data_IF_128524752638
#
_entry.id   IF_128524752638
#
_cell.length_a   1.000
_cell.length_b   1.000
_cell.length_c   1.000
_cell.angle_alpha   90.00
_cell.angle_beta   90.00
_cell.angle_gamma   90.00
#
_symmetry.space_group_name_H-M   'P 1'
#
loop_
_entity.id
_entity.type
_entity.pdbx_description
1 polymer ?
#
# COMPACT_ATOMS: atom_id res chain seq x y z
N UNK A 1 -26.23 -1.29 5.72
CA UNK A 1 -25.67 -2.67 6.04
C UNK A 1 -23.96 -2.54 5.95
N UNK A 2 -22.88 -2.69 7.12
CA UNK A 2 -22.08 -2.23 6.66
C UNK A 2 -21.42 -3.58 6.52
N UNK A 3 -20.17 -3.87 5.98
CA UNK A 3 -19.84 -5.23 6.10
C UNK A 3 -20.07 -6.51 4.94
N UNK A 4 -18.93 -7.01 4.43
CA UNK A 4 -19.26 -8.01 3.40
C UNK A 4 -20.40 -9.10 3.77
N UNK A 5 -21.16 -9.06 2.46
CA UNK A 5 -22.30 -10.21 2.50
C UNK A 5 -22.64 -11.59 2.64
N UNK A 6 -21.25 -12.47 2.54
CA UNK A 6 -21.07 -13.73 2.83
C UNK A 6 -20.15 -13.82 4.09
N UNK A 7 -20.10 -15.18 4.51
CA UNK A 7 -18.96 -15.41 5.70
C UNK A 7 -17.43 -14.99 5.52
N UNK A 8 -16.87 -14.72 6.34
CA UNK A 8 -15.68 -14.01 5.97
C UNK A 8 -14.44 -15.04 5.59
N UNK A 9 -14.93 -16.42 5.81
CA UNK A 9 -14.27 -16.92 5.25
C UNK A 9 -14.35 -17.76 3.57
N UNK A 10 -15.59 -17.24 3.34
CA UNK A 10 -15.41 -17.00 1.71
C UNK A 10 -14.84 -16.07 0.61
N UNK A 11 -13.51 -15.29 1.38
CA UNK A 11 -13.44 -14.38 0.96
C UNK A 11 -11.43 -14.35 0.47
N UNK A 12 -11.12 -13.89 -0.38
CA UNK A 12 -10.10 -13.70 -0.78
C UNK A 12 -10.01 -12.37 -0.46
N UNK A 13 -9.64 -11.68 0.86
CA UNK A 13 -9.19 -10.09 0.80
C UNK A 13 -7.79 -10.01 0.64
N UNK A 14 -7.15 -9.04 -0.85
CA UNK A 14 -5.87 -8.23 -0.76
C UNK A 14 -6.44 -6.55 -0.19
N UNK A 15 -5.18 -6.27 0.74
CA UNK A 15 -4.58 -4.60 1.11
C UNK A 15 -3.38 -4.40 0.29
N UNK A 16 -3.43 -3.82 0.05
CA UNK A 16 -2.48 -2.84 -0.55
C UNK A 16 -2.58 -1.36 -0.02
N UNK A 17 -1.11 -1.32 0.99
CA UNK A 17 -0.82 0.05 2.14
C UNK A 17 0.20 0.77 1.51
N UNK A 18 -0.59 1.80 1.00
CA UNK A 18 0.67 3.00 0.55
C UNK A 18 1.24 3.91 1.94
N UNK A 19 2.71 3.83 1.80
CA UNK A 19 3.13 4.99 2.77
C UNK A 19 3.48 6.17 1.64
N UNK A 20 3.21 7.44 2.52
CA UNK A 20 2.81 8.41 1.39
C UNK A 20 4.51 9.24 1.62
N UNK A 21 4.66 10.25 0.67
CA UNK A 21 5.84 10.97 0.51
C UNK A 21 5.97 12.10 2.28
N UNK A 22 5.09 12.43 2.51
CA UNK A 22 4.99 13.71 3.39
C UNK A 22 4.48 12.58 4.83
N UNK A 23 4.67 11.58 5.08
CA UNK A 23 4.08 10.93 6.18
C UNK A 23 5.61 11.16 6.74
N UNK A 24 5.97 10.97 8.49
CA UNK A 24 7.06 10.42 9.26
C UNK A 24 6.87 8.93 9.00
N UNK A 25 8.24 8.68 8.68
CA UNK A 25 9.03 7.40 8.33
C UNK A 25 9.06 6.51 10.31
N UNK A 26 8.96 6.97 11.12
CA UNK A 26 8.91 6.51 12.95
C UNK A 26 7.08 5.95 13.13
N UNK A 27 6.42 6.43 12.62
CA UNK A 27 4.97 5.96 12.74
C UNK A 27 4.70 4.84 11.95
N UNK A 28 5.35 5.03 10.79
CA UNK A 28 4.84 3.67 9.82
C UNK A 28 4.60 2.43 10.65
N UNK A 29 5.16 1.73 11.48
CA UNK A 29 4.26 0.75 12.25
C UNK A 29 2.95 0.95 12.90
N UNK A 30 2.82 2.21 13.21
CA UNK A 30 1.61 2.26 13.95
C UNK A 30 1.11 2.87 12.88
N UNK A 31 0.83 3.49 11.90
CA UNK A 31 0.21 3.43 10.06
C UNK A 31 -0.06 2.20 9.99
N UNK A 32 0.90 0.91 10.23
CA UNK A 32 -0.02 0.09 9.46
C UNK A 32 -0.95 -0.83 10.03
N UNK A 33 -0.59 -0.88 11.65
CA UNK A 33 -1.51 -1.30 13.14
C UNK A 33 -3.05 -0.38 12.28
N UNK A 34 -2.92 0.75 12.68
CA UNK A 34 -4.11 1.54 12.34
C UNK A 34 -4.62 1.36 11.01
N UNK A 35 -4.07 1.36 9.64
CA UNK A 35 -4.88 0.58 8.37
C UNK A 35 -5.50 -0.22 8.69
N UNK A 36 -4.35 -1.26 9.29
CA UNK A 36 -5.46 -2.87 8.92
C UNK A 36 -6.23 -2.82 10.15
N UNK A 37 -6.77 -2.43 11.33
CA UNK A 37 -7.25 -2.18 12.12
C UNK A 37 -8.87 -1.91 11.62
N UNK A 38 -8.64 -0.86 11.01
CA UNK A 38 -9.55 0.03 9.80
C UNK A 38 -10.04 -0.77 8.95
N UNK A 39 -9.48 -1.43 8.14
CA UNK A 39 -9.98 -2.36 7.13
C UNK A 39 -10.18 -3.67 7.56
N UNK A 40 -10.54 -4.22 9.15
CA UNK A 40 -10.79 -5.47 9.57
C UNK A 40 -12.48 -5.37 10.31
N UNK A 41 -12.69 -4.03 10.63
CA UNK A 41 -13.53 -3.18 11.31
C UNK A 41 -14.27 -3.01 10.46
N UNK A 42 -14.00 -2.09 9.11
CA UNK A 42 -14.91 -1.94 8.23
C UNK A 42 -15.90 -2.70 7.34
N UNK A 43 -14.31 -4.26 6.88
CA UNK A 43 -14.87 -5.16 6.64
C UNK A 43 -15.90 -5.76 7.52
N UNK A 44 -15.35 -6.36 8.50
CA UNK A 44 -16.36 -7.01 9.74
C UNK A 44 -15.38 -8.77 9.48
N UNK A 45 -13.86 -8.27 9.19
CA UNK A 45 -13.55 -9.76 9.26
C UNK A 45 -12.17 -9.53 10.20
N UNK A 46 -12.06 -10.90 10.50
CA UNK A 46 -10.78 -11.02 11.79
C UNK A 46 -9.52 -11.07 11.41
N UNK A 47 -9.02 -11.42 9.68
CA UNK A 47 -8.15 -11.71 9.26
C UNK A 47 -7.53 -11.23 7.35
N UNK A 48 -7.01 -10.93 6.99
CA UNK A 48 -6.79 -10.69 5.53
C UNK A 48 -6.24 -11.39 4.70
N UNK A 49 -6.07 -11.92 3.80
CA UNK A 49 -5.51 -12.80 2.65
C UNK A 49 -3.70 -12.37 2.31
N UNK A 50 -3.83 -11.14 1.68
CA UNK A 50 -3.07 -10.41 1.42
C UNK A 50 -2.72 -9.58 1.80
N UNK A 51 -1.44 -8.64 2.74
CA UNK A 51 -1.14 -7.16 2.88
C UNK A 51 0.31 -7.47 1.62
N UNK A 52 0.04 -5.94 0.98
CA UNK A 52 1.41 -5.70 0.35
C UNK A 52 1.44 -4.15 0.37
N UNK A 53 2.88 -4.00 1.09
CA UNK A 53 3.12 -3.04 1.25
C UNK A 53 4.19 -2.07 0.05
N UNK A 54 3.24 -0.91 0.46
CA UNK A 54 4.41 -0.05 -0.72
C UNK A 54 4.70 1.52 -0.68
N UNK A 55 6.11 1.11 -0.97
CA UNK A 55 6.75 2.49 0.18
C UNK A 55 6.85 3.66 -0.77
N UNK A 56 7.14 5.25 -0.44
CA UNK A 56 7.41 6.08 -1.59
C UNK A 56 8.41 6.10 -2.62
N UNK A 57 8.28 6.64 -3.35
CA UNK A 57 9.54 6.84 -4.18
C UNK A 57 10.33 5.80 -4.62
N UNK A 58 9.79 4.32 -5.08
CA UNK A 58 9.67 2.98 -5.43
C UNK A 58 9.18 3.31 -7.05
N UNK A 59 9.74 3.01 -7.89
CA UNK A 59 9.27 2.69 -9.66
C UNK A 59 10.26 2.06 -10.16
N UNK A 60 10.09 1.09 -11.28
CA UNK A 60 10.73 0.99 -12.64
C UNK A 60 10.77 1.81 -13.53
N UNK A 61 11.39 2.87 -13.19
CA UNK A 61 12.18 3.82 -14.55
C UNK A 61 12.96 3.35 -15.55
N UNK A 62 13.16 3.23 -16.38
CA UNK A 62 14.16 3.24 -17.62
C UNK A 62 13.60 3.11 -18.71
N UNK A 63 14.90 3.07 -19.93
CA UNK A 63 14.77 3.05 -21.24
C UNK A 63 14.43 1.28 -21.42
N UNK A 64 15.03 1.05 -20.82
CA UNK A 64 15.27 -0.74 -20.25
C UNK A 64 14.75 -1.28 -19.46
N UNK A 65 14.20 -2.83 -19.41
CA UNK A 65 14.12 -3.32 -18.30
C UNK A 65 15.39 -3.63 -17.20
N UNK A 66 16.37 -3.51 -18.08
CA UNK A 66 17.89 -3.87 -17.12
C UNK A 66 18.42 -2.13 -16.44
N UNK A 67 18.39 -1.10 -16.80
CA UNK A 67 18.37 -0.05 -16.67
C UNK A 67 17.11 0.27 -15.38
N UNK A 68 16.05 -0.12 -15.50
CA UNK A 68 14.73 0.36 -15.03
C UNK A 68 15.07 -0.90 -12.98
N UNK A 69 15.83 -2.16 -13.17
CA UNK A 69 16.23 -2.64 -11.98
C UNK A 69 17.40 -1.72 -11.95
N UNK A 70 18.09 -1.21 -12.33
CA UNK A 70 19.71 -1.18 -11.56
C UNK A 70 19.20 -0.05 -11.05
N UNK A 71 18.33 1.04 -11.46
CA UNK A 71 17.67 2.46 -11.04
C UNK A 71 16.92 1.70 -9.52
N UNK A 72 15.88 0.97 -9.54
CA UNK A 72 15.29 0.22 -8.77
C UNK A 72 16.18 0.38 -7.58
N UNK A 73 17.30 -0.18 -7.47
CA UNK A 73 18.11 -0.89 -6.14
C UNK A 73 18.46 -0.05 -5.70
N UNK A 74 18.52 1.74 -6.34
CA UNK A 74 19.33 2.89 -5.50
C UNK A 74 18.34 3.59 -4.91
N UNK A 75 16.77 2.65 -5.27
CA UNK A 75 15.50 3.73 -4.41
C UNK A 75 14.86 3.32 -3.34
N UNK A 76 14.46 3.90 -2.22
CA UNK A 76 14.13 3.75 -1.23
C UNK A 76 15.27 4.25 -0.16
N UNK A 77 14.98 3.56 1.20
CA UNK A 77 15.92 3.41 1.99
C UNK A 77 15.76 1.82 2.58
N UNK A 78 16.94 0.78 2.70
CA UNK A 78 16.55 -0.51 3.36
C UNK A 78 16.42 -0.62 4.59
N UNK A 79 17.27 0.77 5.43
CA UNK A 79 16.81 0.52 7.17
C UNK A 79 15.62 0.65 7.40
N UNK A 80 14.86 1.73 6.97
CA UNK A 80 13.51 2.32 7.11
C UNK A 80 12.23 0.94 6.47
N UNK A 81 12.72 0.63 5.51
CA UNK A 81 11.42 -0.64 5.26
C UNK A 81 11.79 -1.85 5.89
N UNK A 82 13.02 -2.07 6.61
CA UNK A 82 13.31 -3.64 7.24
C UNK A 82 12.41 -3.41 8.53
N UNK A 83 12.78 -2.00 9.35
CA UNK A 83 11.71 -1.50 10.36
C UNK A 83 10.33 -1.24 10.60
N UNK A 84 10.29 -1.35 9.07
CA UNK A 84 8.92 -1.52 8.81
C UNK A 84 8.08 -2.69 8.86
N UNK A 85 8.88 -3.56 8.10
CA UNK A 85 8.71 -4.95 7.96
C UNK A 85 8.51 -5.65 9.31
N UNK A 86 9.26 -5.05 10.25
CA UNK A 86 9.47 -5.76 11.35
C UNK A 86 7.74 -6.19 12.16
N UNK A 87 6.76 -4.56 11.99
CA UNK A 87 6.01 -4.49 12.09
C UNK A 87 4.62 -5.05 11.54
N UNK A 88 5.05 -5.63 10.59
CA UNK A 88 3.77 -6.64 9.55
C UNK A 88 4.37 -7.93 9.69
N UNK A 89 5.25 -8.09 10.04
CA UNK A 89 5.95 -9.93 10.81
C UNK A 89 5.10 -10.26 11.95
N UNK A 90 4.79 -9.35 12.89
CA UNK A 90 4.29 -9.26 14.04
C UNK A 90 2.45 -9.32 13.78
N UNK A 91 2.07 -9.01 12.51
CA UNK A 91 0.79 -9.19 12.00
C UNK A 91 0.48 -10.57 11.37
N UNK A 92 1.34 -10.94 10.59
CA UNK A 92 1.79 -12.60 9.87
C UNK A 92 1.81 -13.20 11.42
N UNK A 93 2.72 -13.31 12.20
CA UNK A 93 2.78 -14.02 13.51
C UNK A 93 1.27 -14.31 14.52
N UNK A 94 0.41 -13.28 14.03
CA UNK A 94 -0.85 -13.23 15.07
C UNK A 94 -1.98 -13.40 14.16
N UNK A 95 -1.66 -13.98 12.78
CA UNK A 95 -2.89 -14.79 12.24
C UNK A 95 -3.16 -13.80 11.48
N UNK A 96 -3.93 -12.58 11.96
CA UNK A 96 -4.04 -11.36 11.43
C UNK A 96 -3.91 -11.07 9.74
N UNK A 97 -3.12 -11.30 9.35
CA UNK A 97 -2.09 -11.24 7.95
C UNK A 97 -2.16 -12.66 7.17
N UNK A 98 -2.49 -13.42 6.46
CA UNK A 98 -1.96 -14.65 6.06
C UNK A 98 -0.69 -14.68 5.06
N UNK A 99 -0.45 -13.58 4.44
CA UNK A 99 0.06 -13.24 3.15
C UNK A 99 0.72 -12.06 3.22
N UNK A 100 2.18 -11.86 3.53
CA UNK A 100 3.03 -10.23 2.73
C UNK A 100 3.18 -10.78 1.34
N UNK A 101 3.53 -9.26 0.90
CA UNK A 101 3.78 -9.01 -0.28
C UNK A 101 4.71 -7.43 -0.29
N UNK A 102 4.97 -6.90 -1.22
CA UNK A 102 5.87 -5.79 -1.64
C UNK A 102 5.30 -5.65 -2.98
N UNK A 103 5.56 -4.15 -3.44
CA UNK A 103 5.00 -3.48 -4.31
C UNK A 103 6.70 -2.74 -4.82
N UNK A 104 7.20 -2.86 -5.72
CA UNK A 104 8.29 -2.09 -6.72
C UNK A 104 9.46 -2.74 -6.49
N UNK A 105 9.84 -3.75 -5.92
CA UNK A 105 10.98 -4.44 -5.58
C UNK A 105 11.87 -5.02 -6.17
N UNK A 106 13.23 -3.87 -7.35
CA UNK A 106 14.14 -4.92 -7.98
C UNK A 106 14.58 -6.00 -7.54
N UNK A 107 15.38 -6.63 -8.52
CA UNK A 107 16.22 -8.08 -8.24
C UNK A 107 17.23 -7.90 -7.05
N UNK A 108 17.91 -6.60 -6.78
CA UNK A 108 18.96 -6.27 -6.46
C UNK A 108 18.49 -5.84 -5.07
N UNK A 109 17.37 -4.70 -4.64
CA UNK A 109 17.24 -4.41 -3.74
C UNK A 109 16.09 -5.50 -2.98
N UNK A 110 15.40 -6.34 -3.28
CA UNK A 110 14.85 -7.59 -3.02
C UNK A 110 15.55 -8.64 -2.49
N UNK A 111 16.66 -9.04 -3.23
CA UNK A 111 17.66 -9.88 -2.80
C UNK A 111 18.18 -9.65 -1.35
N UNK A 112 18.61 -8.37 -1.09
CA UNK A 112 19.21 -7.72 -0.28
C UNK A 112 17.98 -7.45 1.32
N UNK A 113 16.74 -7.54 0.73
CA UNK A 113 15.70 -7.10 1.92
C UNK A 113 15.76 -8.52 2.15
N UNK A 114 15.76 -9.61 1.53
CA UNK A 114 15.08 -11.07 2.17
C UNK A 114 16.76 -11.28 2.66
N UNK A 115 17.60 -11.05 3.14
CA UNK A 115 18.79 -11.36 3.69
C UNK A 115 18.58 -11.30 4.97
N UNK A 116 17.32 -10.36 5.33
CA UNK A 116 17.58 -9.14 6.06
C UNK A 116 16.10 -9.62 7.20
N UNK A 117 15.27 -9.90 6.63
CA UNK A 117 14.18 -10.46 6.83
C UNK A 117 13.41 -12.25 7.87
N UNK A 118 12.54 -11.93 8.52
CA UNK A 118 12.30 -13.36 8.92
C UNK A 118 11.19 -13.87 8.17
N UNK A 119 10.61 -13.36 8.20
CA UNK A 119 9.03 -13.42 7.16
C UNK A 119 9.55 -12.97 5.80
N UNK A 120 9.36 -14.11 5.14
CA UNK A 120 9.58 -13.48 3.95
C UNK A 120 8.52 -13.51 2.89
N UNK A 121 8.47 -12.22 2.06
CA UNK A 121 7.46 -11.53 1.12
C UNK A 121 7.59 -13.09 0.10
N UNK A 122 5.66 -13.81 0.08
CA UNK A 122 5.38 -14.18 -0.98
C UNK A 122 5.02 -13.55 -2.44
N UNK A 123 4.63 -12.42 -1.83
CA UNK A 123 3.99 -11.64 -3.34
C UNK A 123 5.12 -10.41 -3.27
N UNK A 124 5.05 -9.92 -5.19
CA UNK A 124 6.11 -8.90 -5.09
C UNK A 124 5.32 -8.49 -5.93
N UNK A 125 4.28 -7.26 -5.96
CA UNK A 125 4.04 -6.44 -7.47
C UNK A 125 4.83 -5.05 -8.24
N UNK A 126 4.43 -5.62 -9.42
CA UNK A 126 5.27 -4.60 -10.46
C UNK A 126 4.42 -3.61 -11.08
N UNK A 127 4.39 -2.62 -11.38
CA UNK A 127 3.92 -1.46 -11.78
C UNK A 127 4.27 -1.70 -13.48
N UNK A 128 3.23 -2.03 -14.14
CA UNK A 128 3.91 -2.37 -15.87
C UNK A 128 3.58 -1.37 -16.80
N UNK A 129 3.40 0.15 -16.08
CA UNK A 129 2.43 1.15 -16.88
C UNK A 129 3.67 1.33 -18.00
N UNK A 130 4.78 1.54 -17.94
CA UNK A 130 5.83 2.56 -18.21
C UNK A 130 6.27 1.50 -19.41
N UNK A 131 6.17 0.19 -19.81
CA UNK A 131 6.63 -0.32 -20.58
C UNK A 131 8.16 -1.28 -19.98
N UNK A 132 8.52 -2.01 -19.96
CA UNK A 132 9.10 -3.04 -19.79
C UNK A 132 9.15 -4.36 -19.33
N UNK A 133 9.22 -5.41 -19.92
CA UNK A 133 9.73 -6.75 -19.24
C UNK A 133 9.75 -6.94 -18.12
N UNK A 134 9.53 -7.72 -17.13
CA UNK A 134 9.78 -7.72 -15.69
C UNK A 134 11.57 -8.23 -15.95
N UNK A 135 12.59 -7.73 -15.38
CA UNK A 135 13.59 -7.75 -15.63
C UNK A 135 13.96 -9.27 -15.23
N UNK A 136 14.91 -9.90 -16.23
CA UNK A 136 14.83 -11.45 -16.09
C UNK A 136 15.45 -11.62 -14.87
N UNK A 137 16.92 -11.32 -14.42
CA UNK A 137 17.10 -11.40 -12.77
C UNK A 137 16.19 -11.12 -11.78
N UNK A 138 15.17 -10.28 -12.17
CA UNK A 138 13.87 -10.01 -10.67
C UNK A 138 12.94 -11.39 -11.07
N UNK A 139 12.68 -12.28 -12.25
CA UNK A 139 11.96 -13.37 -12.36
C UNK A 139 12.50 -14.82 -11.78
N UNK A 140 14.01 -14.71 -12.14
CA UNK A 140 15.19 -15.75 -11.78
C UNK A 140 14.79 -15.47 -10.17
N UNK A 141 15.17 -15.07 -8.95
CA UNK A 141 14.91 -14.07 -8.22
C UNK A 141 13.81 -14.75 -7.42
N UNK A 142 12.50 -14.54 -8.14
CA UNK A 142 11.71 -14.73 -7.60
C UNK A 142 11.29 -16.11 -7.11
N UNK A 143 11.51 -17.00 -8.55
CA UNK A 143 11.46 -17.86 -8.56
C UNK A 143 11.99 -18.93 -7.85
N UNK A 144 13.43 -18.82 -7.72
CA UNK A 144 13.93 -19.12 -6.68
C UNK A 144 14.18 -19.38 -5.26
N UNK A 145 13.29 -18.25 -4.59
CA UNK A 145 12.55 -17.35 -3.79
C UNK A 145 11.24 -17.89 -3.41
N UNK A 146 10.57 -18.44 -4.37
CA UNK A 146 8.98 -19.23 -4.41
C UNK A 146 8.36 -17.34 -4.18
N UNK A 147 8.49 -16.63 -4.76
CA UNK A 147 7.80 -15.28 -4.64
C UNK A 147 6.93 -15.04 -6.01
N UNK A 148 5.53 -15.31 -6.12
CA UNK A 148 4.72 -14.69 -6.90
C UNK A 148 4.83 -13.29 -7.26
N UNK A 149 5.47 -12.68 -8.71
CA UNK A 149 4.83 -11.66 -9.02
C UNK A 149 3.88 -11.66 -9.74
N UNK A 150 3.11 -10.67 -9.18
CA UNK A 150 2.08 -9.65 -9.90
C UNK A 150 2.04 -8.27 -10.40
N UNK A 151 1.22 -7.63 -11.54
CA UNK A 151 0.93 -6.81 -11.78
C UNK A 151 0.30 -5.37 -11.70
N UNK A 152 0.57 -4.53 -11.30
CA UNK A 152 -0.40 -3.29 -10.81
C UNK A 152 -0.26 -2.27 -11.71
N UNK A 153 -1.24 -1.46 -11.43
CA UNK A 153 -1.33 0.15 -12.23
C UNK A 153 -1.82 1.20 -11.55
N UNK A 154 -1.61 0.81 -10.16
CA UNK A 154 -1.69 2.02 -9.38
C UNK A 154 -0.55 3.28 -10.14
N UNK A 155 -0.92 4.40 -9.29
CA UNK A 155 -0.05 5.43 -9.65
C UNK A 155 0.94 5.87 -8.24
N UNK A 156 1.96 6.38 -8.47
CA UNK A 156 3.18 6.35 -7.66
C UNK A 156 2.93 7.23 -6.54
N UNK A 157 1.74 8.25 -6.89
CA UNK A 157 1.09 9.00 -5.64
C UNK A 157 0.06 8.90 -5.44
N UNK A 158 -0.55 8.09 -5.16
CA UNK A 158 -1.73 7.90 -4.64
C UNK A 158 -2.87 8.89 -4.05
N UNK A 159 -2.61 9.64 -3.85
CA UNK A 159 -3.30 10.45 -2.51
C UNK A 159 -2.47 12.19 -2.67
N UNK A 160 -2.42 13.00 -3.66
CA UNK A 160 -1.46 14.06 -3.77
C UNK A 160 -1.85 15.31 -3.09
N UNK A 161 -1.61 16.19 -2.28
CA UNK A 161 -1.91 16.97 -1.10
C UNK A 161 -3.19 18.02 -1.78
N UNK A 162 -2.94 18.30 -3.09
CA UNK A 162 -3.77 18.78 -3.59
C UNK A 162 -5.04 18.19 -4.22
N UNK A 163 -4.70 16.83 -4.59
CA UNK A 163 -6.19 16.01 -4.91
C UNK A 163 -7.02 16.45 -3.34
N UNK A 164 -6.12 15.57 -2.46
CA UNK A 164 -6.79 15.02 -1.08
C UNK A 164 -7.70 16.86 -0.35
N UNK A 165 -7.04 18.36 -0.77
CA UNK A 165 -7.36 19.24 -0.17
C UNK A 165 -8.87 19.77 -0.80
N UNK A 166 -8.69 19.63 -2.06
CA UNK A 166 -10.17 19.13 -3.18
C UNK A 166 -10.84 18.44 -2.97
N UNK A 167 -10.72 17.02 -2.61
CA UNK A 167 -11.53 16.28 -2.05
C UNK A 167 -12.25 16.36 -0.70
N UNK A 168 -12.04 17.39 0.15
CA UNK A 168 -12.16 17.58 1.55
C UNK A 168 -12.81 19.14 0.98
N UNK A 169 -12.05 20.24 0.88
CA UNK A 169 -13.22 21.71 0.56
C UNK A 169 -14.22 21.59 0.07
N UNK A 170 -14.79 22.75 -0.24
CA UNK A 170 -15.76 23.44 -0.10
C UNK A 170 -16.60 23.39 -1.83
N UNK A 171 -15.49 22.63 -2.88
CA UNK A 171 -15.69 22.49 -4.01
C UNK A 171 -16.92 22.12 -4.06
N UNK A 172 -17.66 21.79 -5.55
CA UNK A 172 -18.48 20.98 -6.24
C UNK A 172 -18.60 19.73 -6.08
N UNK A 173 -17.07 19.03 -5.70
CA UNK A 173 -17.25 17.37 -5.44
C UNK A 173 -16.52 17.22 -4.13
N UNK A 174 -16.18 18.11 -3.28
CA UNK A 174 -15.81 18.60 -2.06
C UNK A 174 -16.90 18.25 -1.39
N UNK A 175 -16.36 17.46 0.01
CA UNK A 175 -16.69 16.97 1.31
C UNK A 175 -17.31 17.60 2.07
N UNK A 176 -17.05 19.13 2.02
CA UNK A 176 -17.36 20.46 2.51
C UNK A 176 -16.98 20.44 4.32
N UNK A 177 -15.60 19.85 4.55
CA UNK A 177 -15.09 19.40 5.98
C UNK A 177 -14.05 20.42 6.17
N UNK A 178 -13.51 20.55 5.16
CA UNK A 178 -12.42 21.87 5.08
C UNK A 178 -12.62 23.09 4.83
N UNK A 179 -12.03 24.07 5.05
CA UNK A 179 -11.90 25.60 5.10
C UNK A 179 -11.17 26.10 4.21
N UNK A 180 -11.93 26.28 2.89
CA UNK A 180 -11.03 27.22 1.57
C UNK A 180 -10.14 28.54 1.93
N UNK A 181 -10.52 29.06 3.55
CA UNK A 181 -9.66 30.12 3.76
C UNK A 181 -9.30 30.19 5.70
N UNK A 182 -8.71 30.94 5.56
CA UNK A 182 -8.47 31.24 7.52
C UNK A 182 -9.58 32.05 7.99
N UNK A 183 -10.27 32.65 6.87
CA UNK A 183 -10.99 33.65 7.18
C UNK A 183 -12.85 33.11 6.87
N UNK A 184 -13.09 31.98 6.39
CA UNK A 184 -13.81 31.50 6.66
C UNK A 184 -14.54 30.50 8.47
N UNK A 185 -15.55 30.79 8.32
CA UNK A 185 -16.33 30.82 9.88
C UNK A 185 -16.51 28.93 9.81
N UNK A 186 -16.98 28.11 9.06
CA UNK A 186 -16.90 26.93 8.93
C UNK A 186 -15.54 26.29 8.54
N UNK A 187 -15.03 25.21 8.93
CA UNK A 187 -14.62 23.58 8.59
C UNK A 187 -13.23 23.57 9.22
N UNK A 188 -12.36 22.65 8.85
CA UNK A 188 -10.81 22.60 9.77
C UNK A 188 -10.12 23.33 8.89
N UNK A 189 -9.67 24.30 9.88
CA UNK A 189 -8.38 25.19 9.20
C UNK A 189 -6.62 24.49 9.54
N UNK A 190 -5.87 24.28 8.65
CA UNK A 190 -4.59 23.87 8.84
C UNK A 190 -3.90 23.58 7.58
N UNK A 191 -2.75 22.66 7.43
CA UNK A 191 -2.54 21.89 5.84
C UNK A 191 -2.79 20.96 6.54
N UNK A 192 -3.44 19.95 5.59
CA UNK A 192 -3.46 18.53 5.58
C UNK A 192 -2.43 17.77 5.23
N UNK A 193 -1.82 16.74 5.58
CA UNK A 193 -0.70 16.13 5.29
C UNK A 193 -1.34 14.79 5.33
N UNK A 194 -1.39 14.11 3.97
CA UNK A 194 -1.83 12.50 4.04
C UNK A 194 -0.89 11.90 4.28
N UNK A 195 -1.08 10.87 5.07
CA UNK A 195 -0.33 10.16 6.29
C UNK A 195 0.05 8.35 5.41
N UNK A 196 -1.61 7.81 5.23
CA UNK A 196 -1.23 6.83 4.56
C UNK A 196 -2.58 6.49 3.42
N UNK A 197 -2.96 5.44 2.93
CA UNK A 197 -3.75 5.11 2.19
C UNK A 197 -3.77 3.38 1.72
N UNK A 198 -4.83 3.05 2.08
CA UNK A 198 -4.97 1.48 1.94
C UNK A 198 -6.13 1.56 0.43
N UNK A 199 -5.86 0.44 -0.53
CA UNK A 199 -6.49 -0.11 -1.33
C UNK A 199 -7.00 -1.57 -1.02
N UNK A 200 -8.18 -1.83 -0.72
CA UNK A 200 -8.34 -3.44 -0.85
C UNK A 200 -9.38 -3.55 -1.71
N UNK A 201 -9.27 -4.96 -2.06
CA UNK A 201 -10.80 -6.17 -3.09
C UNK A 201 -11.12 -6.67 -2.03
N UNK A 202 -12.35 -7.44 -1.72
CA UNK A 202 -12.81 -8.39 -1.66
C UNK A 202 -13.30 -9.28 -2.78
N UNK A 203 -12.56 -10.44 -2.66
CA UNK A 203 -13.40 -11.09 -4.20
C UNK A 203 -13.88 -12.98 -3.50
N UNK A 204 -14.80 -13.17 -3.86
CA UNK A 204 -15.37 -14.54 -3.30
C UNK A 204 -15.03 -15.46 -3.98
N UNK A 205 -14.39 -16.61 -3.42
CA UNK A 205 -13.20 -17.06 -4.01
C UNK A 205 -13.77 -18.09 -4.73
N UNK A 206 -14.99 -18.56 -4.43
CA UNK A 206 -15.82 -19.74 -4.86
C UNK A 206 -16.30 -18.72 -6.83
N UNK A 207 -16.44 -17.51 -6.26
CA UNK A 207 -17.06 -17.33 -7.64
C UNK A 207 -16.30 -16.33 -8.66
N UNK A 208 -15.31 -16.16 -8.07
CA UNK A 208 -14.21 -15.25 -8.61
C UNK A 208 -14.84 -13.85 -8.81
N UNK A 209 -15.84 -13.42 -7.85
CA UNK A 209 -16.46 -11.91 -8.08
C UNK A 209 -15.97 -10.89 -7.22
N UNK A 210 -15.52 -10.25 -7.42
CA UNK A 210 -15.62 -8.71 -6.41
C UNK A 210 -16.43 -8.19 -6.43
N UNK A 211 -16.75 -8.89 -4.83
CA UNK A 211 -18.44 -8.17 -4.53
C UNK A 211 -17.74 -6.54 -3.85
N UNK A 212 -16.56 -6.34 -3.19
CA UNK A 212 -16.45 -5.27 -2.47
C UNK A 212 -14.65 -4.59 -3.19
N UNK A 213 -14.35 -3.21 -3.47
CA UNK A 213 -13.42 -2.83 -3.67
C UNK A 213 -13.28 -1.09 -3.19
N UNK A 214 -12.33 -1.17 -2.45
CA UNK A 214 -12.56 0.26 -1.85
C UNK A 214 -10.85 1.25 -1.54
N UNK A 215 -10.78 2.64 -1.13
CA UNK A 215 -9.97 2.69 -0.26
C UNK A 215 -10.15 3.50 0.92
N UNK A 216 -9.35 3.46 1.69
CA UNK A 216 -9.40 3.97 3.00
C UNK A 216 -7.99 5.07 3.09
N UNK A 217 -8.43 5.95 3.98
CA UNK A 217 -7.02 6.84 3.38
C UNK A 217 -7.30 8.00 5.05
N UNK A 218 -6.10 8.36 5.61
CA UNK A 218 -5.57 9.14 6.52
C UNK A 218 -4.79 10.12 6.80
N UNK A 219 -5.32 11.09 6.86
CA UNK A 219 -4.14 12.72 6.93
C UNK A 219 -4.70 13.24 8.68
N UNK A 220 -3.34 13.69 8.68
CA UNK A 220 -3.23 14.56 9.54
C UNK A 220 -3.44 16.38 9.20
N UNK A 221 -4.18 17.11 10.33
CA UNK A 221 -4.16 18.56 10.69
C UNK A 221 -3.54 19.02 11.02
N UNK A 222 -2.54 20.00 10.24
CA UNK A 222 -1.64 20.95 11.13
C UNK A 222 -2.04 22.03 11.03
N UNK A 223 -1.90 22.49 12.65
CA UNK A 223 -2.10 24.16 12.47
C UNK A 223 -1.35 25.26 12.23
#
# INVERSE_FOLDING_TARGET
>A
MSGLAEEPSQYDITVKLFYLPGADVKERAKHTRDAIDLVLKELGVQSIDLLILSFPGMSFEGDCEWEADKKNAQQGNDEEEIETWSAVEELYQQGVVKKLGLAEFGSEKLARFLARVKVRPQVDQINVKDCCNVPPPLVELAKAEKIELLTHYDCTDILPRGTLRELLGQGPNGAGVFAESKHGEDGLKGDLTPEWVVKYTAVVRDRGVIENKGYFAVAELRE
#
